data_IF_848180355460
#
_entry.id   IF_848180355460
#
_cell.length_a   1.000
_cell.length_b   1.000
_cell.length_c   1.000
_cell.angle_alpha   90.00
_cell.angle_beta   90.00
_cell.angle_gamma   90.00
#
_symmetry.space_group_name_H-M   'P 1'
#
loop_
_entity.id
_entity.type
_entity.pdbx_description
1 polymer ?
#
# COMPACT_ATOMS: atom_id res chain seq x y z
N UNK A 1 3.68 49.99 36.49
CA UNK A 1 3.65 50.90 35.07
C UNK A 1 4.61 50.64 34.23
N UNK A 2 4.09 50.47 32.76
CA UNK A 2 4.69 49.93 31.54
C UNK A 2 5.69 48.79 31.62
N UNK A 3 4.92 47.87 29.89
CA UNK A 3 3.95 48.21 28.99
C UNK A 3 4.60 47.29 27.83
N UNK A 4 3.37 46.96 27.09
CA UNK A 4 4.11 46.41 25.69
C UNK A 4 4.23 44.62 25.64
N UNK A 5 3.31 43.82 25.64
CA UNK A 5 2.83 42.80 24.84
C UNK A 5 3.75 42.49 23.36
N UNK A 6 4.98 41.57 23.24
CA UNK A 6 5.37 41.86 21.71
C UNK A 6 4.68 40.50 21.19
N UNK A 7 3.81 40.80 20.10
CA UNK A 7 3.16 39.85 19.49
C UNK A 7 4.11 38.75 18.83
N UNK A 8 3.88 37.53 19.03
CA UNK A 8 4.25 35.97 18.18
C UNK A 8 3.42 35.85 17.67
N UNK A 9 3.38 36.58 16.00
CA UNK A 9 2.75 36.02 14.78
C UNK A 9 4.04 35.19 14.15
N UNK A 10 4.00 33.91 14.78
CA UNK A 10 4.82 33.25 14.20
C UNK A 10 4.57 32.60 12.69
N UNK A 11 4.92 33.41 11.30
CA UNK A 11 4.62 33.19 10.44
C UNK A 11 4.02 31.82 9.25
N UNK A 12 2.73 31.54 9.16
CA UNK A 12 2.19 30.70 7.91
C UNK A 12 3.01 30.21 7.14
N UNK A 13 3.69 29.43 7.23
CA UNK A 13 4.87 28.95 6.12
C UNK A 13 3.73 27.79 5.72
N UNK A 14 2.52 27.92 4.96
CA UNK A 14 1.68 26.37 4.66
C UNK A 14 2.32 26.32 3.32
N UNK A 15 3.81 25.29 3.34
CA UNK A 15 4.48 25.02 2.19
C UNK A 15 3.97 23.54 1.86
N UNK A 16 2.95 23.08 1.07
CA UNK A 16 2.97 22.08 0.84
C UNK A 16 3.45 20.75 1.04
N UNK A 17 2.79 20.20 1.78
CA UNK A 17 2.39 18.70 1.86
C UNK A 17 2.47 18.13 -0.10
N UNK A 18 3.40 17.77 -0.89
CA UNK A 18 3.48 16.98 -1.89
C UNK A 18 4.60 16.28 -2.03
N UNK A 19 5.57 15.52 -1.13
CA UNK A 19 6.48 14.63 -1.37
C UNK A 19 6.13 13.37 -0.77
N UNK A 20 4.90 13.07 -1.13
CA UNK A 20 4.61 11.73 -1.88
C UNK A 20 5.30 11.11 -2.81
N UNK A 21 6.42 11.40 -2.74
CA UNK A 21 7.41 10.78 -3.86
C UNK A 21 6.77 9.66 -4.70
N UNK A 22 6.81 9.81 -5.88
CA UNK A 22 6.48 8.47 -6.77
C UNK A 22 5.70 6.98 -6.19
N UNK A 23 4.49 7.27 -5.64
CA UNK A 23 3.65 5.98 -5.82
C UNK A 23 3.40 6.12 -7.49
N UNK A 24 3.76 4.96 -7.81
CA UNK A 24 3.39 4.75 -9.22
C UNK A 24 1.73 5.15 -9.71
N UNK A 25 1.08 5.93 -9.61
CA UNK A 25 -0.37 6.09 -9.38
C UNK A 25 -1.13 4.75 -10.51
N UNK A 26 -0.11 5.14 -11.61
CA UNK A 26 -0.69 3.83 -12.86
C UNK A 26 -1.05 2.70 -12.05
N UNK A 27 -0.06 2.26 -11.39
CA UNK A 27 0.50 0.51 -10.91
C UNK A 27 -0.59 0.20 -9.87
N UNK A 28 -0.93 1.29 -9.14
CA UNK A 28 -1.81 1.21 -7.63
C UNK A 28 -3.21 1.49 -8.32
N UNK A 29 -3.78 2.07 -9.11
CA UNK A 29 -4.72 1.69 -9.81
C UNK A 29 -4.93 0.82 -10.59
N UNK A 30 -4.09 -0.17 -11.10
CA UNK A 30 -3.81 -1.48 -12.15
C UNK A 30 -4.24 -2.34 -10.85
N UNK A 31 -3.45 -2.59 -10.24
CA UNK A 31 -3.50 -3.21 -9.15
C UNK A 31 -4.76 -3.40 -8.07
N UNK A 32 -5.50 -1.94 -7.83
CA UNK A 32 -7.07 -1.84 -7.27
C UNK A 32 -7.86 -2.72 -8.24
N UNK A 33 -8.00 -2.01 -9.39
CA UNK A 33 -8.99 -2.78 -10.97
C UNK A 33 -8.63 -4.02 -10.49
N UNK A 34 -7.67 -4.89 -10.72
CA UNK A 34 -7.31 -6.43 -10.65
C UNK A 34 -7.85 -7.01 -9.64
N UNK A 35 -7.37 -6.49 -8.54
CA UNK A 35 -7.85 -6.48 -6.92
C UNK A 35 -9.85 -6.76 -6.98
N UNK A 36 -9.83 -5.89 -7.19
CA UNK A 36 -11.91 -5.77 -7.23
C UNK A 36 -12.84 -6.77 -8.30
N UNK A 37 -11.61 -7.43 -9.50
CA UNK A 37 -12.09 -8.16 -10.22
C UNK A 37 -11.80 -9.84 -9.84
N UNK A 38 -10.64 -9.86 -8.70
CA UNK A 38 -10.36 -11.18 -8.32
C UNK A 38 -11.65 -11.81 -7.73
N UNK A 39 -11.68 -13.24 -7.60
CA UNK A 39 -12.54 -14.16 -6.76
C UNK A 39 -12.32 -15.32 -6.59
N UNK A 40 -12.24 -16.11 -5.68
CA UNK A 40 -11.72 -17.39 -4.81
C UNK A 40 -11.30 -18.16 -6.39
N UNK A 41 -11.91 -17.95 -7.24
CA UNK A 41 -11.68 -18.78 -8.86
C UNK A 41 -10.50 -18.57 -9.66
N UNK A 42 -10.29 -17.19 -9.13
CA UNK A 42 -8.89 -16.66 -10.01
C UNK A 42 -7.64 -17.66 -10.27
N UNK A 43 -6.83 -17.61 -11.03
CA UNK A 43 -5.71 -17.82 -11.24
C UNK A 43 -4.83 -17.73 -10.83
N UNK A 44 -3.68 -17.90 -10.56
CA UNK A 44 -2.13 -17.67 -10.23
C UNK A 44 -1.60 -16.54 -11.07
N UNK A 45 -1.53 -17.03 -12.41
CA UNK A 45 -0.88 -15.79 -13.14
C UNK A 45 -1.91 -14.29 -12.75
N UNK A 46 -3.29 -14.13 -12.46
CA UNK A 46 -3.96 -12.81 -11.89
C UNK A 46 -3.53 -12.57 -10.76
N UNK A 47 -3.41 -13.83 -9.77
CA UNK A 47 -1.71 -13.19 -8.34
C UNK A 47 -0.67 -12.88 -8.71
N UNK A 48 -0.47 -13.40 -10.00
CA UNK A 48 1.13 -12.77 -10.33
C UNK A 48 0.84 -11.58 -10.69
N UNK A 49 0.32 -11.37 -11.34
CA UNK A 49 0.32 -10.49 -12.52
C UNK A 49 -0.13 -8.90 -11.35
N UNK A 50 -1.01 -9.30 -10.52
CA UNK A 50 -1.30 -8.09 -8.94
C UNK A 50 -0.08 -8.18 -7.94
N UNK A 51 0.68 -9.25 -7.99
CA UNK A 51 1.62 -9.06 -7.40
C UNK A 51 3.14 -8.32 -8.01
N UNK A 52 3.43 -8.19 -9.16
CA UNK A 52 4.04 -7.57 -10.08
C UNK A 52 3.76 -6.20 -9.74
N UNK A 53 2.43 -5.58 -10.05
CA UNK A 53 1.71 -4.57 -9.58
C UNK A 53 1.97 -3.50 -8.56
N UNK A 54 1.69 -4.38 -7.42
CA UNK A 54 1.96 -3.78 -6.02
C UNK A 54 3.72 -3.95 -5.65
N UNK A 55 4.84 -4.78 -6.37
CA UNK A 55 5.90 -4.69 -5.86
C UNK A 55 6.72 -4.03 -6.17
N UNK A 56 6.26 -2.66 -5.84
CA UNK A 56 7.08 -1.41 -6.61
C UNK A 56 8.42 -1.04 -6.62
N UNK A 57 8.71 -1.61 -5.44
CA UNK A 57 10.45 -1.70 -5.38
C UNK A 57 11.35 -2.93 -6.36
N UNK A 58 10.49 -3.42 -6.65
CA UNK A 58 11.05 -5.15 -7.22
C UNK A 58 11.73 -5.72 -6.66
N UNK A 59 11.36 -5.93 -5.34
CA UNK A 59 12.12 -6.56 -4.39
C UNK A 59 12.05 -7.89 -4.23
N UNK A 60 11.21 -8.24 -5.03
CA UNK A 60 10.33 -9.68 -4.69
C UNK A 60 9.59 -9.81 -3.81
N UNK A 61 9.03 -9.22 -2.58
CA UNK A 61 7.95 -9.14 -1.77
C UNK A 61 7.28 -7.57 -1.76
N UNK A 62 5.87 -8.41 -0.98
CA UNK A 62 5.21 -6.84 -0.68
C UNK A 62 5.26 -6.15 0.40
N UNK A 63 5.60 -5.47 1.01
CA UNK A 63 5.80 -4.85 2.20
C UNK A 63 4.39 -4.29 2.33
N UNK A 64 4.21 -4.33 3.91
CA UNK A 64 3.00 -3.76 4.43
C UNK A 64 2.28 -2.14 3.38
N UNK A 65 3.86 -1.42 3.39
CA UNK A 65 3.12 -0.04 2.33
C UNK A 65 2.74 -0.49 1.33
N UNK A 66 3.22 -1.31 0.82
CA UNK A 66 2.60 -1.87 -0.91
C UNK A 66 1.74 -2.67 -1.32
N UNK A 67 1.63 -2.97 -0.24
CA UNK A 67 -0.02 -3.56 -0.18
C UNK A 67 -1.17 -2.68 -0.39
N UNK A 68 -2.05 -3.02 -0.24
CA UNK A 68 -3.84 -2.54 -0.69
C UNK A 68 -4.76 -2.90 -0.75
N UNK A 69 -5.94 -2.40 -0.18
CA UNK A 69 -7.18 -3.45 -0.02
C UNK A 69 -7.08 -4.51 0.79
N UNK A 70 -7.61 -5.36 0.05
CA UNK A 70 -7.91 -6.65 0.96
C UNK A 70 -6.51 -7.44 1.37
N UNK A 71 -5.44 -7.06 0.24
CA UNK A 71 -4.13 -7.41 0.78
C UNK A 71 -3.52 -6.77 1.92
N UNK A 72 -3.65 -5.77 2.03
CA UNK A 72 -3.07 -5.20 3.19
C UNK A 72 -4.48 -5.10 4.44
N UNK A 73 -5.42 -5.21 4.04
CA UNK A 73 -6.48 -5.51 5.22
C UNK A 73 -6.16 -7.16 5.95
N UNK A 74 -5.92 -7.77 5.09
CA UNK A 74 -5.11 -9.39 5.18
C UNK A 74 -3.90 -9.69 5.31
N UNK A 75 -2.97 -8.52 5.12
CA UNK A 75 -1.73 -8.31 5.32
C UNK A 75 -0.94 -10.08 6.34
N UNK A 76 -1.23 -9.49 7.69
CA UNK A 76 -0.86 -10.51 8.86
C UNK A 76 -1.29 -11.87 9.04
N UNK A 77 -2.51 -12.27 7.78
CA UNK A 77 -3.15 -13.66 8.13
C UNK A 77 -2.51 -13.85 6.46
N UNK A 78 -2.02 -13.30 5.72
CA UNK A 78 -1.15 -13.87 4.47
C UNK A 78 0.67 -13.98 4.87
N UNK A 79 1.46 -13.54 5.53
CA UNK A 79 2.20 -13.06 6.04
C UNK A 79 2.50 -14.77 7.19
N UNK A 80 2.64 -15.61 6.75
CA UNK A 80 2.20 -17.13 6.91
C UNK A 80 3.59 -17.17 7.77
N UNK A 81 5.00 -16.83 7.31
CA UNK A 81 6.28 -17.04 7.77
C UNK A 81 6.47 -16.04 8.76
N UNK A 82 5.85 -14.94 8.86
CA UNK A 82 6.45 -14.24 9.87
C UNK A 82 7.84 -13.09 9.31
N UNK A 83 7.73 -13.03 7.98
CA UNK A 83 8.62 -12.21 7.36
C UNK A 83 8.49 -10.73 7.41
N UNK A 84 7.54 -9.88 7.68
CA UNK A 84 7.13 -8.84 7.50
C UNK A 84 6.85 -8.52 6.16
N UNK A 85 7.08 -9.19 5.04
CA UNK A 85 6.65 -9.34 3.60
C UNK A 85 6.01 -10.44 3.34
N UNK A 86 5.42 -9.87 1.99
CA UNK A 86 4.01 -11.07 1.22
C UNK A 86 5.44 -11.49 0.54
N UNK A 87 5.31 -12.39 -0.08
CA UNK A 87 5.62 -13.65 -0.98
C UNK A 87 4.37 -13.92 -2.27
N UNK A 88 5.05 -14.33 -3.47
CA UNK A 88 3.82 -15.03 -4.58
C UNK A 88 3.35 -15.56 -3.97
N UNK A 89 4.18 -16.77 -3.07
CA UNK A 89 3.09 -18.03 -2.34
C UNK A 89 1.91 -17.33 -1.37
N UNK A 90 2.49 -16.42 -0.35
CA UNK A 90 1.92 -16.14 0.49
C UNK A 90 0.22 -15.39 0.10
N UNK A 91 0.52 -14.12 -1.32
CA UNK A 91 -0.45 -13.44 -1.78
C UNK A 91 -1.01 -14.72 -2.18
N UNK A 92 -1.12 -15.91 -3.15
CA UNK A 92 -1.59 -16.61 -3.48
C UNK A 92 -3.15 -16.83 -2.56
N UNK A 93 -2.77 -16.98 -1.53
CA UNK A 93 -3.55 -17.13 0.07
C UNK A 93 -4.52 -16.49 -0.18
N UNK A 94 -5.11 -15.21 -0.74
CA UNK A 94 -5.50 -14.08 -0.46
C UNK A 94 -7.39 -14.54 -1.34
N UNK A 95 -6.86 -15.57 -2.61
CA UNK A 95 -7.70 -16.27 -2.96
C UNK A 95 -9.29 -16.95 -1.87
N UNK A 96 -8.21 -17.16 -0.94
CA UNK A 96 -9.11 -18.39 0.00
C UNK A 96 -9.84 -17.04 0.75
N UNK A 97 -9.12 -15.78 1.11
CA UNK A 97 -9.86 -14.84 1.54
C UNK A 97 -10.90 -14.41 1.08
N UNK A 98 -10.85 -13.99 -0.22
CA UNK A 98 -11.91 -13.64 -1.23
C UNK A 98 -13.30 -14.64 -0.82
N UNK A 99 -14.65 -13.96 -0.66
CA UNK A 99 -15.61 -14.74 -0.51
C UNK A 99 -16.88 -14.22 -2.01
#
# INVERSE_FOLDING_TARGET
>A
MKKIVLSLALASSLFSCNSVKNLNTSNVSQAATLLSSLSSNSTVQQISTLFNLLDTNNDEAISSTEAIGSVAENFNVLDTDSSSSLNLTELTGLLDLLK
#
